data_IF_656994079636
#
_entry.id   IF_656994079636
#
_cell.length_a   1.000
_cell.length_b   1.000
_cell.length_c   1.000
_cell.angle_alpha   90.00
_cell.angle_beta   90.00
_cell.angle_gamma   90.00
#
_symmetry.space_group_name_H-M   'P 1'
#
loop_
_entity.id
_entity.type
_entity.pdbx_description
1 polymer ?
#
# COMPACT_ATOMS: atom_id res chain seq x y z
N UNK A 1 15.06 7.17 12.81
CA UNK A 1 15.62 7.40 11.58
C UNK A 1 15.98 8.23 11.07
N UNK A 2 14.79 9.62 10.61
CA UNK A 2 14.99 10.55 10.26
C UNK A 2 16.70 11.48 10.58
N UNK A 3 17.42 10.99 11.63
CA UNK A 3 18.59 11.45 11.81
C UNK A 3 19.93 10.92 10.85
N UNK A 4 19.52 9.66 11.18
CA UNK A 4 20.18 8.49 10.47
C UNK A 4 20.29 8.59 8.56
N UNK A 5 19.00 8.78 8.08
CA UNK A 5 18.85 9.00 7.20
C UNK A 5 19.43 10.46 6.90
N UNK A 6 19.26 11.50 7.04
CA UNK A 6 20.28 12.59 6.70
C UNK A 6 22.04 12.50 6.85
N UNK A 7 22.05 11.76 7.69
CA UNK A 7 23.58 11.25 7.97
C UNK A 7 24.18 10.12 6.73
N UNK A 8 23.38 9.56 6.63
CA UNK A 8 23.52 8.45 5.47
C UNK A 8 23.52 9.51 3.94
N UNK A 9 22.71 10.64 3.76
CA UNK A 9 22.79 11.08 2.37
C UNK A 9 23.81 11.84 2.54
N UNK A 10 23.92 12.45 3.46
CA UNK A 10 25.45 13.64 3.77
C UNK A 10 26.83 12.97 3.85
N UNK A 11 26.81 11.61 3.63
CA UNK A 11 28.40 11.03 3.23
C UNK A 11 28.13 10.43 2.21
N UNK A 12 26.68 10.11 1.55
CA UNK A 12 26.74 10.15 0.29
C UNK A 12 27.55 10.79 -0.71
N UNK A 13 27.34 12.37 -0.17
CA UNK A 13 27.70 13.63 -1.39
C UNK A 13 28.83 13.36 -0.82
N UNK A 14 29.94 13.18 -0.12
CA UNK A 14 31.00 12.95 -0.05
C UNK A 14 31.55 11.82 -1.15
N UNK A 15 31.14 10.86 -1.27
CA UNK A 15 31.37 10.05 -2.42
C UNK A 15 31.19 10.50 -4.24
N UNK A 16 32.09 10.21 -4.82
CA UNK A 16 32.27 10.65 -6.14
C UNK A 16 31.36 9.55 -7.08
N UNK A 17 29.94 10.05 -7.03
CA UNK A 17 28.89 9.39 -8.05
C UNK A 17 28.73 9.92 -8.85
N UNK A 18 28.50 9.43 -10.26
CA UNK A 18 28.61 9.31 -11.21
C UNK A 18 26.87 9.77 -11.70
N UNK A 19 27.09 10.77 -12.55
CA UNK A 19 25.36 11.25 -12.76
C UNK A 19 25.19 10.62 -13.63
N UNK A 20 23.81 10.28 -13.68
CA UNK A 20 23.16 9.27 -14.81
C UNK A 20 21.92 9.89 -15.16
N UNK A 21 21.14 9.52 -16.79
CA UNK A 21 20.43 10.35 -16.99
C UNK A 21 20.18 11.59 -17.01
N UNK A 22 21.06 12.22 -17.34
CA UNK A 22 21.30 13.91 -16.86
C UNK A 22 20.40 14.23 -15.21
N UNK A 23 20.74 13.36 -14.83
CA UNK A 23 20.25 13.75 -12.93
C UNK A 23 21.49 13.78 -11.89
N UNK A 24 21.66 14.95 -11.12
CA UNK A 24 22.53 14.85 -10.51
C UNK A 24 22.54 14.40 -9.08
N UNK A 25 23.52 13.89 -8.55
CA UNK A 25 23.28 12.97 -6.43
C UNK A 25 22.30 14.55 -6.03
N UNK A 26 22.99 15.28 -5.97
CA UNK A 26 22.63 16.63 -5.16
C UNK A 26 21.20 16.45 -5.58
N UNK A 27 20.58 16.88 -6.79
CA UNK A 27 19.18 17.27 -7.09
C UNK A 27 18.39 15.72 -6.30
N UNK A 28 18.92 14.71 -6.57
CA UNK A 28 18.46 13.53 -6.41
C UNK A 28 18.17 13.32 -5.06
N UNK A 29 19.34 13.14 -4.10
CA UNK A 29 19.17 13.60 -2.73
C UNK A 29 17.88 14.42 -1.93
N UNK A 30 17.88 16.34 -2.50
CA UNK A 30 17.15 16.96 -2.18
C UNK A 30 15.92 16.87 -2.12
N UNK A 31 15.50 15.99 -3.50
CA UNK A 31 14.01 15.63 -3.90
C UNK A 31 13.89 14.39 -2.98
N UNK A 32 14.60 13.12 -2.46
CA UNK A 32 13.97 12.23 -1.38
C UNK A 32 14.13 13.01 -0.34
N UNK A 33 14.85 13.94 0.25
CA UNK A 33 14.94 14.61 1.83
C UNK A 33 13.68 14.85 1.99
N UNK A 34 12.70 16.20 0.70
CA UNK A 34 11.81 17.10 0.88
C UNK A 34 10.73 15.30 0.91
N UNK A 35 10.64 14.09 -0.01
CA UNK A 35 9.93 13.22 0.21
C UNK A 35 9.88 12.87 1.38
N UNK A 36 10.67 13.07 2.27
CA UNK A 36 11.37 12.02 3.65
C UNK A 36 10.12 13.15 4.96
N UNK A 37 10.70 14.53 4.32
CA UNK A 37 9.87 15.57 4.93
C UNK A 37 9.04 15.47 4.76
N UNK A 38 7.92 15.34 3.57
CA UNK A 38 6.69 15.71 3.70
C UNK A 38 6.26 14.20 4.16
N UNK A 39 6.77 12.94 4.52
CA UNK A 39 6.16 11.76 5.17
C UNK A 39 6.04 12.18 6.87
N UNK A 40 7.47 12.69 7.20
CA UNK A 40 7.14 12.74 8.24
C UNK A 40 6.37 14.45 9.12
N UNK A 41 5.91 15.21 7.81
CA UNK A 41 5.09 16.21 8.41
C UNK A 41 3.53 15.23 8.44
N UNK A 42 3.26 14.56 7.22
CA UNK A 42 2.05 13.97 7.42
C UNK A 42 1.71 12.91 9.00
N UNK A 43 2.56 12.69 9.52
CA UNK A 43 2.90 11.62 10.60
C UNK A 43 2.52 12.46 11.71
N UNK A 44 3.34 13.61 11.77
CA UNK A 44 3.24 14.47 13.04
C UNK A 44 2.07 15.30 13.35
N UNK A 45 1.42 15.87 11.62
CA UNK A 45 0.16 16.25 11.75
C UNK A 45 -1.14 14.99 12.33
N UNK A 46 -1.17 14.31 11.89
CA UNK A 46 -1.69 13.12 12.23
C UNK A 46 -1.76 12.77 13.66
N UNK A 47 -0.77 12.69 14.22
CA UNK A 47 -0.18 12.39 15.70
C UNK A 47 -0.33 13.73 16.58
N UNK A 48 -0.32 14.74 15.89
CA UNK A 48 -0.14 15.44 17.34
C UNK A 48 -1.34 16.75 17.29
N UNK A 49 -2.54 16.52 16.09
CA UNK A 49 -3.38 17.16 16.35
C UNK A 49 -4.53 16.81 16.93
N UNK A 50 -5.09 15.25 16.82
CA UNK A 50 -6.33 14.88 17.73
C UNK A 50 -5.33 15.02 19.33
N UNK A 51 -6.17 15.79 20.29
CA UNK A 51 -6.20 15.94 21.37
C UNK A 51 -6.97 15.14 22.28
N UNK A 52 -7.89 14.20 22.10
CA UNK A 52 -8.99 13.70 22.51
C UNK A 52 -9.58 12.33 21.68
N UNK A 53 -10.77 11.57 22.38
CA UNK A 53 -11.23 10.83 21.35
C UNK A 53 -12.05 11.06 20.39
N UNK A 54 -12.92 12.54 20.79
CA UNK A 54 -13.79 13.10 19.98
C UNK A 54 -13.15 13.65 18.34
N UNK A 55 -11.56 14.30 18.49
CA UNK A 55 -10.89 14.77 17.45
C UNK A 55 -10.25 13.62 16.66
N UNK A 56 -9.91 12.11 16.96
CA UNK A 56 -9.85 10.76 16.27
C UNK A 56 -10.98 10.46 15.70
N UNK A 57 -12.25 10.36 16.48
CA UNK A 57 -13.62 10.14 15.67
C UNK A 57 -13.95 11.11 14.37
N UNK A 58 -13.39 12.40 14.28
CA UNK A 58 -13.71 13.35 13.50
C UNK A 58 -12.58 13.45 12.57
N UNK A 59 -11.40 13.08 12.32
CA UNK A 59 -10.25 13.15 11.73
C UNK A 59 -10.90 11.66 10.90
N UNK A 60 -10.85 10.22 11.54
CA UNK A 60 -11.74 9.05 10.89
C UNK A 60 -12.90 9.34 10.35
N UNK A 61 -13.89 10.25 10.50
CA UNK A 61 -15.27 10.81 9.93
C UNK A 61 -14.66 11.21 8.28
N UNK A 62 -13.68 12.69 8.45
CA UNK A 62 -13.15 13.13 7.60
C UNK A 62 -12.28 11.92 6.24
N UNK A 63 -11.92 11.06 6.82
CA UNK A 63 -11.23 9.68 6.03
C UNK A 63 -11.89 9.70 4.98
N UNK A 64 -12.98 9.00 5.91
CA UNK A 64 -13.99 8.51 5.20
C UNK A 64 -15.02 9.26 4.15
N UNK A 65 -15.20 10.60 4.69
CA UNK A 65 -15.64 11.32 3.50
C UNK A 65 -14.97 11.68 2.42
N UNK A 66 -13.58 11.71 2.61
CA UNK A 66 -12.38 11.76 1.22
C UNK A 66 -12.52 10.79 0.56
N UNK A 67 -12.38 9.30 1.11
CA UNK A 67 -12.87 8.17 0.74
C UNK A 67 -14.05 7.95 0.04
N UNK A 68 -15.13 8.52 0.56
CA UNK A 68 -16.68 8.30 -0.36
C UNK A 68 -16.50 9.50 -1.40
N UNK A 69 -15.79 10.44 -1.37
CA UNK A 69 -15.77 11.25 -2.68
C UNK A 69 -14.45 10.62 -3.81
N UNK A 70 -13.46 9.58 -3.19
CA UNK A 70 -12.78 9.11 -3.94
C UNK A 70 -13.36 7.83 -5.16
N UNK A 71 -14.12 7.15 -4.02
CA UNK A 71 -14.76 5.90 -4.28
C UNK A 71 -16.36 6.47 -5.54
N UNK A 72 -16.75 7.42 -5.02
CA UNK A 72 -17.95 7.94 -6.13
C UNK A 72 -17.26 8.00 -7.50
N UNK A 73 -15.88 9.15 -7.39
CA UNK A 73 -15.25 8.96 -8.81
C UNK A 73 -14.76 7.89 -9.25
N UNK A 74 -14.41 6.77 -8.75
CA UNK A 74 -14.15 5.64 -8.77
C UNK A 74 -15.27 4.42 -9.50
N UNK A 75 -16.25 4.95 -8.82
CA UNK A 75 -17.55 4.47 -9.56
C UNK A 75 -17.77 4.87 -10.95
N UNK A 76 -17.89 6.10 -11.26
CA UNK A 76 -18.13 6.94 -12.10
C UNK A 76 -17.14 6.23 -13.34
N UNK A 77 -16.18 6.31 -13.16
CA UNK A 77 -15.16 5.64 -14.01
C UNK A 77 -15.71 4.09 -14.27
N UNK A 78 -16.14 3.42 -13.08
CA UNK A 78 -16.55 1.82 -13.51
C UNK A 78 -16.90 1.70 -14.28
N UNK A 79 -18.50 2.61 -14.59
CA UNK A 79 -19.49 2.34 -15.63
C UNK A 79 -18.75 2.07 -17.15
N UNK A 80 -17.30 3.15 -17.47
CA UNK A 80 -16.90 2.62 -19.15
C UNK A 80 -16.39 1.50 -19.35
N UNK A 81 -16.01 0.86 -17.82
CA UNK A 81 -14.86 -0.28 -17.82
C UNK A 81 -16.13 -1.29 -18.15
N UNK A 82 -17.25 -1.44 -17.56
CA UNK A 82 -18.47 -2.39 -17.50
C UNK A 82 -19.08 -2.36 -18.92
N UNK A 83 -19.18 -1.24 -19.61
CA UNK A 83 -19.48 -0.59 -21.13
C UNK A 83 -19.10 0.33 -21.26
N UNK A 84 -18.36 0.11 -22.45
CA UNK A 84 -17.57 0.58 -23.33
C UNK A 84 -18.18 2.13 -24.16
N UNK A 85 -18.08 2.96 -23.89
CA UNK A 85 -19.25 4.44 -24.00
C UNK A 85 -17.85 5.36 -24.82
N UNK A 86 -17.65 5.76 -25.92
CA UNK A 86 -16.58 6.58 -26.11
C UNK A 86 -16.92 7.75 -25.90
N UNK A 87 -17.92 8.71 -25.86
CA UNK A 87 -18.29 9.80 -25.43
C UNK A 87 -18.48 9.72 -24.17
N UNK A 88 -18.92 9.17 -23.08
CA UNK A 88 -18.42 9.39 -21.97
C UNK A 88 -17.14 8.89 -21.19
N UNK A 89 -16.23 8.08 -22.03
CA UNK A 89 -14.76 7.74 -21.80
C UNK A 89 -14.19 8.96 -22.01
N UNK A 90 -14.14 9.73 -23.16
CA UNK A 90 -13.69 11.29 -23.52
C UNK A 90 -14.26 12.44 -22.45
N UNK A 91 -15.42 12.43 -22.01
CA UNK A 91 -15.52 13.43 -20.85
C UNK A 91 -14.99 13.47 -19.56
N UNK A 92 -14.91 11.47 -19.18
CA UNK A 92 -14.57 11.75 -18.17
C UNK A 92 -12.72 11.97 -18.27
N UNK A 93 -12.26 11.36 -19.61
CA UNK A 93 -10.92 12.19 -19.71
C UNK A 93 -10.38 13.26 -19.79
N UNK A 94 -11.11 14.04 -20.49
CA UNK A 94 -11.46 15.76 -20.56
C UNK A 94 -11.07 16.16 -18.83
N UNK A 95 -12.09 15.85 -17.94
CA UNK A 95 -12.34 16.03 -16.41
C UNK A 95 -11.27 15.32 -15.39
N UNK A 96 -10.99 14.05 -15.94
CA UNK A 96 -9.71 13.89 -15.31
C UNK A 96 -8.39 14.78 -15.28
N UNK A 97 -8.14 14.79 -16.61
CA UNK A 97 -6.90 16.27 -16.85
C UNK A 97 -6.67 17.57 -16.31
N UNK A 98 -8.06 18.05 -15.81
CA UNK A 98 -8.05 18.81 -15.07
C UNK A 98 -7.33 18.87 -13.44
N UNK A 99 -7.11 17.55 -13.10
CA UNK A 99 -6.70 16.94 -11.53
C UNK A 99 -5.24 15.99 -11.66
N UNK A 100 -5.22 15.50 -12.87
CA UNK A 100 -4.11 14.34 -12.98
C UNK A 100 -3.66 14.32 -14.54
N UNK A 101 -2.25 14.27 -14.69
CA UNK A 101 -1.65 14.65 -15.91
C UNK A 101 -1.55 12.90 -16.49
N UNK A 102 -1.76 12.12 -15.92
CA UNK A 102 -2.05 10.92 -16.27
C UNK A 102 -3.90 10.76 -17.23
N UNK A 103 -3.35 9.71 -18.54
CA UNK A 103 -4.29 8.92 -19.07
C UNK A 103 -5.09 8.80 -18.37
N UNK A 104 -6.90 8.26 -18.77
CA UNK A 104 -7.20 7.14 -18.02
C UNK A 104 -7.30 6.30 -18.86
N UNK A 105 -7.45 4.60 -18.19
CA UNK A 105 -7.50 3.28 -18.71
C UNK A 105 -8.74 2.99 -18.97
N UNK A 106 -8.83 2.37 -20.15
CA UNK A 106 -10.37 1.80 -20.64
C UNK A 106 -11.02 0.82 -19.98
N UNK A 107 -9.64 -0.05 -19.42
CA UNK A 107 -10.27 -1.55 -18.80
C UNK A 107 -10.35 -1.36 -17.56
N UNK A 108 -9.73 -0.45 -16.77
CA UNK A 108 -9.77 0.00 -15.20
C UNK A 108 -9.87 1.04 -14.82
N UNK A 109 -10.20 1.35 -13.75
CA UNK A 109 -10.78 2.41 -12.40
C UNK A 109 -8.71 2.80 -12.35
N UNK A 110 -8.63 4.24 -12.25
CA UNK A 110 -7.69 4.76 -11.40
C UNK A 110 -8.05 5.48 -9.93
N UNK A 111 -9.40 5.95 -9.61
CA UNK A 111 -9.85 6.99 -9.08
C UNK A 111 -9.41 8.49 -9.77
N UNK A 112 -9.21 9.11 -8.24
CA UNK A 112 -8.28 10.49 -8.61
C UNK A 112 -6.69 10.30 -8.41
N UNK A 113 -6.29 9.06 -8.41
CA UNK A 113 -4.85 8.38 -8.26
C UNK A 113 -4.34 8.98 -9.73
N UNK A 114 -2.93 8.95 -9.90
CA UNK A 114 -2.33 8.46 -10.77
C UNK A 114 -2.25 7.37 -11.87
N UNK A 115 -2.30 5.94 -11.01
CA UNK A 115 -2.39 4.49 -11.25
C UNK A 115 -3.39 3.89 -10.67
N UNK A 116 -4.48 2.92 -11.13
CA UNK A 116 -5.29 1.99 -10.77
C UNK A 116 -4.53 1.04 -9.36
N UNK A 117 -3.32 0.78 -9.35
CA UNK A 117 -2.67 0.39 -8.25
C UNK A 117 -2.61 0.84 -7.31
N UNK A 118 -2.52 2.22 -7.33
CA UNK A 118 -2.26 3.20 -6.40
C UNK A 118 -3.38 3.53 -5.67
N UNK A 119 -4.81 3.63 -6.19
CA UNK A 119 -5.95 3.59 -6.05
C UNK A 119 -6.23 2.36 -4.97
N UNK A 120 -6.18 1.12 -5.82
CA UNK A 120 -6.41 0.44 -5.06
C UNK A 120 -5.65 -0.16 -3.18
N UNK A 121 -4.61 0.61 -3.83
CA UNK A 121 -3.47 0.32 -2.25
C UNK A 121 -3.90 1.44 -1.48
N UNK A 122 -4.62 2.82 -2.08
CA UNK A 122 -5.49 3.69 -0.82
C UNK A 122 -6.52 2.71 -0.35
N UNK A 123 -7.21 2.65 -1.60
CA UNK A 123 -8.56 1.76 -0.32
C UNK A 123 -7.85 0.41 0.62
N UNK A 124 -6.80 0.16 0.39
CA UNK A 124 -6.92 -1.62 1.47
C UNK A 124 -5.87 -1.20 1.82
N UNK A 125 -4.91 -0.39 1.98
CA UNK A 125 -4.32 0.61 3.23
C UNK A 125 -4.58 1.58 4.35
N UNK A 126 -5.03 2.77 3.37
CA UNK A 126 -5.81 3.47 4.39
C UNK A 126 -7.18 3.95 4.52
N UNK A 127 -7.90 2.80 4.48
CA UNK A 127 -9.09 2.93 4.47
C UNK A 127 -9.66 1.33 5.04
N UNK A 128 -9.58 0.77 4.33
CA UNK A 128 -10.02 -0.73 4.52
C UNK A 128 -9.58 -1.52 6.49
N UNK A 129 -8.01 -1.74 6.96
CA UNK A 129 -7.93 -1.75 8.00
C UNK A 129 -9.44 -0.64 9.09
N UNK A 130 -9.31 0.67 8.95
CA UNK A 130 -10.72 1.16 9.87
C UNK A 130 -12.10 0.34 9.55
N UNK A 131 -12.21 0.15 8.13
CA UNK A 131 -14.02 -0.12 8.08
C UNK A 131 -13.80 -2.07 8.74
N UNK A 132 -12.84 -2.63 8.47
CA UNK A 132 -13.06 -3.81 8.62
C UNK A 132 -13.38 -4.12 10.33
N UNK A 133 -12.15 -3.07 11.00
CA UNK A 133 -12.45 -2.95 12.52
C UNK A 133 -14.16 -2.43 13.00
N UNK A 134 -14.05 -1.76 11.84
CA UNK A 134 -15.28 -1.23 12.79
C UNK A 134 -16.71 -2.33 12.28
N UNK A 135 -16.56 -2.24 11.48
CA UNK A 135 -17.89 -3.52 10.88
C UNK A 135 -17.85 -4.60 12.10
N UNK A 136 -16.81 -5.60 12.47
CA UNK A 136 -16.78 -6.74 12.85
C UNK A 136 -16.49 -6.51 14.61
N UNK A 137 -16.15 -5.10 14.85
CA UNK A 137 -15.75 -5.05 16.74
C UNK A 137 -17.60 -4.03 16.85
N UNK A 138 -18.02 -3.65 16.07
CA UNK A 138 -19.31 -3.09 15.88
C UNK A 138 -19.69 -1.54 16.47
N UNK A 139 -18.07 -1.43 16.08
CA UNK A 139 -17.83 0.67 16.45
C UNK A 139 -18.17 1.06 15.32
N UNK A 140 -18.73 2.26 15.50
CA UNK A 140 -19.35 3.28 14.55
C UNK A 140 -18.40 4.35 15.14
N UNK A 141 -18.27 5.42 13.86
CA UNK A 141 -17.55 7.03 14.11
C UNK A 141 -18.80 7.92 13.97
N UNK A 142 -19.72 7.54 13.39
CA UNK A 142 -21.10 7.86 13.06
C UNK A 142 -22.05 8.32 13.95
N UNK A 143 -23.17 8.52 14.33
CA UNK A 143 -24.16 8.52 14.79
C UNK A 143 -25.66 7.53 14.14
N UNK A 144 -25.67 8.16 12.80
CA UNK A 144 -26.52 7.35 11.90
C UNK A 144 -26.39 6.02 11.77
N UNK A 145 -27.38 5.44 11.95
CA UNK A 145 -27.82 3.77 12.18
C UNK A 145 -28.77 3.41 11.79
N UNK A 146 -29.04 2.65 10.75
CA UNK A 146 -30.65 2.15 10.97
C UNK A 146 -30.46 0.68 10.89
N UNK A 147 -31.52 -0.03 12.24
CA UNK A 147 -31.26 -1.16 12.80
C UNK A 147 -29.91 -1.84 12.67
N UNK A 148 -29.23 -2.60 12.18
CA UNK A 148 -27.61 -3.19 12.03
C UNK A 148 -26.58 -2.18 11.25
N UNK A 149 -27.43 -1.56 9.83
CA UNK A 149 -26.63 -0.81 8.92
C UNK A 149 -25.84 0.20 9.86
N UNK A 150 -24.75 0.48 9.81
CA UNK A 150 -23.78 1.71 9.75
C UNK A 150 -23.12 1.87 8.36
N UNK A 151 -22.64 3.41 8.38
CA UNK A 151 -22.15 4.01 7.15
C UNK A 151 -21.02 3.32 7.24
N UNK A 152 -20.13 2.68 8.20
CA UNK A 152 -18.95 1.89 7.66
C UNK A 152 -19.32 0.69 7.25
N UNK A 153 -20.03 0.07 6.85
CA UNK A 153 -20.76 -1.37 6.47
C UNK A 153 -21.38 -0.50 5.14
N UNK A 154 -21.92 0.40 5.01
CA UNK A 154 -22.17 0.60 3.43
C UNK A 154 -20.72 1.46 2.79
N UNK A 155 -19.94 1.93 3.11
CA UNK A 155 -18.73 2.23 2.76
C UNK A 155 -17.81 0.91 2.69
N UNK A 156 -17.48 -0.06 3.46
CA UNK A 156 -16.93 -1.72 3.31
C UNK A 156 -17.74 -2.05 1.76
N UNK A 157 -18.83 -1.90 1.69
CA UNK A 157 -19.23 -2.87 0.44
C UNK A 157 -18.65 -1.73 -0.68
N UNK A 158 -19.31 -0.84 -0.30
CA UNK A 158 -18.67 0.19 -1.47
C UNK A 158 -17.66 0.40 -2.08
N UNK A 159 -16.86 0.47 -0.75
CA UNK A 159 -14.94 0.28 -1.68
C UNK A 159 -15.10 -1.06 -1.73
N UNK A 160 -14.85 -2.51 -1.53
CA UNK A 160 -14.39 -3.72 -1.67
C UNK A 160 -15.22 -4.21 -3.31
N UNK A 161 -16.26 -3.39 -3.87
CA UNK A 161 -16.74 -3.26 -4.96
C UNK A 161 -16.30 -2.27 -5.99
N UNK A 162 -15.63 -1.06 -5.69
CA UNK A 162 -14.67 -0.41 -6.29
C UNK A 162 -13.57 -0.96 -6.36
N UNK A 163 -12.91 -1.56 -5.28
CA UNK A 163 -11.32 -2.38 -5.50
C UNK A 163 -11.38 -3.29 -6.59
N UNK A 164 -12.42 -3.80 -6.86
CA UNK A 164 -12.21 -5.32 -7.94
C UNK A 164 -12.69 -4.73 -9.47
N UNK A 165 -13.00 -3.44 -9.49
CA UNK A 165 -12.54 -2.58 -10.90
C UNK A 165 -10.98 -2.03 -11.33
N UNK A 166 -10.31 -1.56 -10.02
CA UNK A 166 -8.84 -1.46 -10.31
C UNK A 166 -8.43 -2.55 -10.84
N UNK A 167 -8.92 -3.94 -11.10
CA UNK A 167 -8.09 -5.20 -11.28
C UNK A 167 -6.64 -4.54 -10.96
N UNK A 168 -6.13 -4.42 -9.95
CA UNK A 168 -5.28 -4.79 -9.48
C UNK A 168 -5.02 -5.78 -8.77
N UNK A 169 -4.13 -6.51 -8.82
CA UNK A 169 -3.65 -8.12 -8.25
C UNK A 169 -2.66 -7.99 -6.89
N UNK A 170 -1.92 -6.76 -6.63
CA UNK A 170 -1.67 -6.70 -5.35
C UNK A 170 -2.97 -5.99 -4.31
N UNK A 171 -3.95 -5.37 -4.71
CA UNK A 171 -4.84 -4.77 -4.47
C UNK A 171 -5.90 -5.86 -3.53
N UNK A 172 -5.85 -7.03 -4.31
CA UNK A 172 -6.59 -7.75 -3.89
C UNK A 172 -5.72 -8.84 -3.01
N UNK A 173 -4.77 -9.37 -3.06
CA UNK A 173 -4.14 -9.80 -1.96
C UNK A 173 -3.96 -9.19 -0.88
N UNK A 174 -3.57 -7.50 -0.91
CA UNK A 174 -4.18 -6.61 0.38
C UNK A 174 -5.23 -6.54 1.03
N UNK A 175 -6.45 -7.06 0.00
CA UNK A 175 -7.87 -6.99 0.45
C UNK A 175 -8.10 -9.01 1.17
N UNK A 176 -7.43 -9.54 0.76
CA UNK A 176 -7.59 -11.13 1.19
C UNK A 176 -7.02 -10.94 2.54
N UNK A 177 -5.67 -10.26 3.23
CA UNK A 177 -4.93 -10.59 4.35
C UNK A 177 -5.94 -9.96 5.35
N UNK A 178 -6.28 -8.87 5.44
CA UNK A 178 -7.00 -8.01 6.26
C UNK A 178 -8.24 -9.07 7.12
N UNK A 179 -9.07 -9.79 5.60
CA UNK A 179 -10.12 -10.26 5.64
C UNK A 179 -10.06 -11.55 6.59
N UNK A 180 -8.97 -12.28 6.38
CA UNK A 180 -8.37 -13.18 7.27
C UNK A 180 -8.24 -13.51 8.77
N UNK A 181 -7.46 -11.85 8.60
CA UNK A 181 -7.10 -11.50 9.88
C UNK A 181 -8.65 -11.04 10.89
N UNK A 182 -8.70 -10.02 10.35
CA UNK A 182 -9.63 -10.05 11.37
C UNK A 182 -10.96 -10.63 11.88
N UNK A 183 -11.09 -11.95 11.28
CA UNK A 183 -12.11 -12.90 11.59
C UNK A 183 -11.22 -13.60 12.75
N UNK A 184 -9.91 -13.71 12.72
CA UNK A 184 -9.11 -13.80 14.13
C UNK A 184 -8.91 -13.09 15.22
N UNK A 185 -8.62 -12.10 14.96
CA UNK A 185 -8.66 -10.68 16.25
C UNK A 185 -10.07 -10.38 16.88
N UNK A 186 -11.40 -10.37 15.81
CA UNK A 186 -12.63 -10.10 16.63
C UNK A 186 -12.84 -10.43 17.86
N UNK A 187 -13.41 -9.25 18.62
CA UNK A 187 -14.51 -9.76 19.77
C UNK A 187 -15.36 -11.17 19.80
N UNK A 188 -15.45 -11.57 20.80
CA UNK A 188 -16.09 -12.91 20.56
C UNK A 188 -17.70 -12.61 20.44
N UNK A 189 -18.47 -13.28 19.73
CA UNK A 189 -20.15 -12.41 19.11
C UNK A 189 -20.78 -13.67 20.16
N UNK A 190 -21.85 -13.52 20.38
CA UNK A 190 -23.30 -14.32 20.95
C UNK A 190 -23.87 -15.06 19.87
N UNK A 191 -22.98 -15.32 18.45
CA UNK A 191 -23.20 -16.08 16.92
C UNK A 191 -22.32 -17.15 17.34
N UNK A 192 -21.41 -16.54 18.06
CA UNK A 192 -20.43 -18.39 17.98
C UNK A 192 -21.08 -19.52 18.98
N UNK A 193 -20.26 -20.38 18.41
CA UNK A 193 -21.02 -21.96 18.57
C UNK A 193 -20.98 -22.14 19.59
N UNK A 194 -21.80 -22.46 20.57
CA UNK A 194 -21.45 -23.29 21.88
C UNK A 194 -20.76 -24.79 21.62
N UNK A 195 -19.22 -24.99 22.07
CA UNK A 195 -19.06 -26.35 21.91
C UNK A 195 -17.65 -26.52 21.17
N UNK A 196 -17.56 -25.79 19.28
CA UNK A 196 -16.86 -25.93 19.25
C UNK A 196 -15.57 -24.47 19.61
N UNK A 197 -14.22 -25.32 19.25
CA UNK A 197 -13.14 -24.51 19.74
C UNK A 197 -12.92 -23.02 18.68
N UNK A 198 -13.39 -22.01 19.68
CA UNK A 198 -13.52 -20.58 18.74
C UNK A 198 -12.15 -20.29 17.83
N UNK A 199 -10.87 -20.89 18.11
CA UNK A 199 -10.00 -20.93 16.73
C UNK A 199 -10.72 -21.58 15.69
N UNK A 200 -11.16 -22.53 15.67
CA UNK A 200 -12.00 -23.62 14.83
C UNK A 200 -13.14 -22.81 13.64
N UNK A 201 -13.78 -22.00 14.70
CA UNK A 201 -15.14 -21.62 14.00
C UNK A 201 -14.17 -20.28 13.17
N UNK A 202 -13.40 -19.82 14.08
CA UNK A 202 -12.39 -18.33 13.32
C UNK A 202 -12.03 -18.54 11.63
N UNK A 203 -11.32 -19.77 11.91
CA UNK A 203 -10.30 -20.37 10.63
C UNK A 203 -11.13 -20.44 9.77
N UNK A 204 -12.38 -21.74 9.85
CA UNK A 204 -13.83 -21.66 9.10
C UNK A 204 -14.28 -20.44 8.56
N UNK A 205 -14.41 -19.64 9.41
CA UNK A 205 -15.30 -18.33 8.92
C UNK A 205 -14.18 -17.25 7.96
N UNK A 206 -12.42 -17.34 8.36
CA UNK A 206 -11.79 -16.39 7.64
C UNK A 206 -11.91 -17.71 6.00
N UNK A 207 -11.45 -18.97 6.19
CA UNK A 207 -11.91 -19.66 5.03
C UNK A 207 -12.27 -19.07 4.12
N UNK A 208 -13.88 -19.15 4.54
CA UNK A 208 -15.22 -19.25 3.81
C UNK A 208 -15.70 -17.91 3.08
N UNK A 209 -14.89 -17.02 3.79
CA UNK A 209 -14.49 -15.55 3.46
C UNK A 209 -14.20 -15.59 2.40
N UNK A 210 -12.71 -16.39 2.12
CA UNK A 210 -11.69 -15.82 1.47
C UNK A 210 -11.80 -17.24 -0.43
N UNK A 211 -12.77 -17.87 0.40
CA UNK A 211 -13.63 -18.84 -1.01
C UNK A 211 -14.93 -18.08 -1.72
N UNK A 212 -15.40 -17.24 -1.48
CA UNK A 212 -16.12 -16.33 -1.42
C UNK A 212 -15.59 -15.17 -2.16
N UNK A 213 -14.56 -14.73 -1.61
CA UNK A 213 -13.90 -13.15 -2.39
C UNK A 213 -13.11 -14.08 -4.07
N UNK A 214 -12.54 -15.28 -3.58
CA UNK A 214 -11.94 -15.86 -4.62
C UNK A 214 -12.71 -16.09 -6.08
N UNK A 215 -13.91 -16.66 -5.46
CA UNK A 215 -15.26 -16.75 -6.36
C UNK A 215 -15.42 -15.71 -6.89
N UNK A 216 -15.75 -13.92 -6.41
CA UNK A 216 -16.18 -12.98 -6.85
C UNK A 216 -14.95 -12.37 -8.06
N UNK A 217 -13.64 -12.43 -7.49
CA UNK A 217 -12.55 -11.97 -8.36
C UNK A 217 -11.71 -13.31 -9.55
N UNK A 218 -12.66 -14.09 -9.34
CA UNK A 218 -12.45 -14.73 -10.57
C UNK A 218 -13.61 -14.33 -11.63
N UNK A 219 -14.29 -14.32 -11.23
CA UNK A 219 -16.46 -13.89 -11.96
C UNK A 219 -15.75 -12.30 -12.92
N UNK A 220 -15.35 -11.82 -11.43
CA UNK A 220 -14.54 -10.78 -12.09
C UNK A 220 -13.20 -10.52 -12.85
N UNK A 221 -12.53 -10.52 -12.68
CA UNK A 221 -11.33 -10.64 -13.25
C UNK A 221 -11.09 -11.67 -14.79
N UNK A 222 -12.07 -12.71 -15.01
CA UNK A 222 -12.28 -13.81 -15.98
C UNK A 222 -12.88 -12.82 -17.11
N UNK A 223 -13.22 -11.45 -16.65
CA UNK A 223 -13.56 -10.57 -18.05
C UNK A 223 -12.52 -9.33 -18.57
N UNK A 224 -11.74 -9.89 -17.88
CA UNK A 224 -10.34 -8.68 -18.44
C UNK A 224 -9.01 -9.93 -18.95
N UNK A 225 -8.44 -9.60 -19.81
CA UNK A 225 -7.40 -10.05 -20.32
C UNK A 225 -5.86 -9.78 -19.91
N UNK A 226 -6.02 -8.56 -18.79
CA UNK A 226 -4.76 -8.49 -18.04
C UNK A 226 -4.74 -9.36 -16.60
N UNK A 227 -5.75 -9.30 -16.24
CA UNK A 227 -6.24 -10.38 -14.65
C UNK A 227 -6.43 -11.45 -14.88
N UNK A 228 -6.89 -11.80 -15.77
CA UNK A 228 -6.84 -13.57 -16.29
C UNK A 228 -5.96 -14.26 -16.09
N UNK A 229 -4.70 -13.53 -16.62
CA UNK A 229 -3.19 -14.15 -16.28
C UNK A 229 -2.77 -14.86 -15.39
N UNK A 230 -3.19 -14.20 -14.32
CA UNK A 230 -2.78 -14.96 -13.09
C UNK A 230 -3.48 -16.41 -12.98
N UNK A 231 -4.86 -16.92 -13.65
CA UNK A 231 -4.78 -18.60 -13.92
C UNK A 231 -4.40 -19.28 -14.88
N UNK A 232 -4.29 -18.24 -15.76
CA UNK A 232 -4.41 -18.71 -17.42
C UNK A 232 -2.84 -19.02 -18.15
N UNK A 233 -1.86 -18.80 -17.33
CA UNK A 233 -0.77 -19.34 -17.33
C UNK A 233 -0.65 -21.07 -17.91
N UNK A 234 -1.05 -21.72 -16.93
CA UNK A 234 -1.73 -23.25 -17.30
C UNK A 234 -2.27 -23.98 -18.20
N UNK A 235 -3.06 -22.90 -18.93
CA UNK A 235 -3.85 -23.25 -19.95
C UNK A 235 -3.49 -22.38 -21.99
N UNK A 236 -2.89 -21.28 -21.43
CA UNK A 236 -1.89 -20.69 -22.54
C UNK A 236 -0.96 -21.20 -22.87
N UNK A 237 -1.27 -22.05 -24.11
CA UNK A 237 -0.43 -22.43 -25.11
C UNK A 237 1.00 -21.89 -25.50
N UNK A 238 0.76 -20.63 -25.72
CA UNK A 238 1.92 -19.06 -25.65
C UNK A 238 2.56 -18.80 -24.67
N UNK A 239 2.41 -19.37 -23.33
CA UNK A 239 3.04 -19.29 -22.07
C UNK A 239 4.39 -20.23 -22.28
N UNK A 240 5.46 -19.24 -22.26
CA UNK A 240 6.92 -18.92 -22.11
C UNK A 240 7.59 -18.68 -20.62
N UNK A 241 8.31 -19.52 -20.26
CA UNK A 241 9.16 -19.53 -19.14
C UNK A 241 8.71 -19.82 -17.70
N UNK A 242 8.79 -19.24 -16.72
CA UNK A 242 8.19 -19.40 -15.08
C UNK A 242 6.97 -18.69 -15.11
N UNK A 243 6.01 -19.05 -14.21
CA UNK A 243 4.78 -18.44 -13.65
C UNK A 243 5.31 -17.02 -13.59
N UNK A 244 5.74 -16.55 -12.92
CA UNK A 244 6.68 -15.14 -12.08
C UNK A 244 6.83 -14.52 -13.46
N UNK A 245 7.76 -14.54 -14.71
CA UNK A 245 7.54 -14.22 -15.62
C UNK A 245 6.74 -13.80 -16.27
N UNK A 246 5.77 -14.83 -16.60
CA UNK A 246 4.41 -14.51 -17.28
C UNK A 246 3.29 -13.88 -16.42
N UNK A 247 3.79 -13.40 -15.15
CA UNK A 247 3.02 -12.67 -14.64
C UNK A 247 3.81 -11.45 -13.99
N UNK A 248 4.59 -11.14 -15.44
CA UNK A 248 5.21 -9.95 -15.35
C UNK A 248 5.75 -9.27 -13.28
N UNK A 249 6.48 -10.39 -12.58
CA UNK A 249 6.40 -10.28 -11.27
C UNK A 249 8.31 -10.47 -10.99
N UNK A 250 8.65 -11.15 -11.83
CA UNK A 250 10.08 -11.98 -11.72
C UNK A 250 10.93 -10.55 -11.55
N UNK A 251 11.35 -9.24 -12.83
CA UNK A 251 11.72 -8.28 -12.58
C UNK A 251 12.35 -7.26 -11.07
N UNK A 252 10.81 -7.55 -10.51
CA UNK A 252 10.88 -7.21 -9.03
C UNK A 252 12.45 -7.54 -8.12
N UNK A 253 12.22 -9.31 -8.50
CA UNK A 253 13.77 -9.54 -8.10
C UNK A 253 14.82 -9.38 -8.00
N UNK A 254 15.38 -8.70 -9.63
CA UNK A 254 16.47 -8.37 -10.26
C UNK A 254 16.52 -7.00 -9.44
N UNK A 255 15.51 -6.44 -9.26
CA UNK A 255 16.15 -4.85 -8.19
C UNK A 255 16.03 -4.63 -6.80
N UNK A 256 15.43 -6.12 -6.26
CA UNK A 256 15.73 -6.44 -4.93
C UNK A 256 17.21 -7.23 -4.58
N UNK A 257 17.43 -7.94 -5.64
CA UNK A 257 19.11 -8.51 -5.61
C UNK A 257 20.04 -7.62 -5.53
N UNK A 258 20.08 -6.21 -6.43
CA UNK A 258 20.71 -5.30 -6.97
C UNK A 258 20.27 -4.31 -5.28
N UNK A 259 19.85 -4.11 -4.93
CA UNK A 259 19.56 -3.44 -3.59
C UNK A 259 20.28 -3.95 -2.74
N UNK A 260 20.14 -5.45 -2.61
CA UNK A 260 20.97 -6.58 -1.33
C UNK A 260 22.40 -6.45 -1.98
N UNK A 261 22.74 -6.21 -3.10
CA UNK A 261 24.01 -6.11 -3.60
C UNK A 261 24.71 -4.79 -3.03
N UNK A 262 24.36 -3.59 -3.49
CA UNK A 262 24.44 -2.09 -2.90
C UNK A 262 24.44 -2.18 -1.40
N UNK A 263 23.76 -2.89 -0.74
CA UNK A 263 23.57 -3.04 0.98
C UNK A 263 25.14 -3.60 1.43
N UNK A 264 25.65 -5.22 1.02
CA UNK A 264 26.29 -5.84 1.06
C UNK A 264 27.59 -5.14 1.42
N UNK A 265 27.81 -4.52 0.03
CA UNK A 265 29.03 -3.61 -0.02
C UNK A 265 28.93 -2.32 0.67
N UNK A 266 27.78 -1.64 1.65
CA UNK A 266 27.63 -0.21 1.88
C UNK A 266 26.67 -0.56 3.26
N UNK A 267 27.24 -1.32 3.91
CA UNK A 267 26.05 -2.22 5.48
C UNK A 267 25.83 -1.77 6.02
N UNK A 268 26.93 -0.41 6.48
CA UNK A 268 26.39 0.62 7.71
C UNK A 268 25.37 1.74 7.43
N UNK A 269 25.85 2.45 6.51
CA UNK A 269 24.90 3.54 6.40
C UNK A 269 24.61 3.60 4.77
N UNK A 270 24.34 2.59 4.28
CA UNK A 270 24.42 2.70 2.74
C UNK A 270 24.65 3.34 1.85
N UNK A 271 24.29 3.84 0.81
CA UNK A 271 24.47 4.67 -0.54
C UNK A 271 24.17 5.76 -0.25
N UNK A 272 23.35 6.58 0.98
CA UNK A 272 22.55 7.47 0.86
C UNK A 272 20.94 7.26 0.26
N UNK A 273 20.09 8.51 0.50
CA UNK A 273 18.96 8.21 -0.05
C UNK A 273 18.74 9.18 -1.39
N UNK A 274 17.95 7.90 -1.85
CA UNK A 274 17.97 8.45 -3.57
C UNK A 274 18.38 7.86 -4.72
N UNK A 275 19.87 7.14 -4.27
CA UNK A 275 20.98 7.22 -5.06
C UNK A 275 21.47 5.76 -5.79
N UNK A 276 19.77 4.55 -4.93
CA UNK A 276 20.23 3.37 -5.58
C UNK A 276 20.28 3.37 -7.40
N UNK A 277 19.63 4.52 -7.84
CA UNK A 277 19.86 4.36 -9.45
C UNK A 277 21.10 4.53 -10.12
N UNK A 278 22.58 5.26 -9.23
CA UNK A 278 23.44 5.33 -9.84
C UNK A 278 23.89 4.00 -9.05
N UNK A 279 24.11 3.54 -8.51
CA UNK A 279 24.35 2.09 -8.56
C UNK A 279 23.93 1.25 -9.36
N UNK A 280 22.70 1.01 -10.00
CA UNK A 280 22.05 0.25 -10.28
C UNK A 280 22.72 -1.16 -11.49
N UNK A 281 23.38 -0.12 -12.44
CA UNK A 281 23.82 -0.44 -13.54
C UNK A 281 25.59 -1.06 -13.39
N UNK A 282 26.24 -1.06 -11.96
CA UNK A 282 27.15 -1.78 -11.71
C UNK A 282 26.84 -2.95 -10.78
N UNK A 283 25.27 -2.78 -9.97
CA UNK A 283 25.20 -3.69 -9.22
C UNK A 283 24.44 -4.65 -9.85
N UNK A 284 23.76 -4.76 -11.10
CA UNK A 284 23.03 -5.36 -11.43
C UNK A 284 23.68 -6.94 -11.86
N UNK A 285 23.40 -7.91 -11.29
CA UNK A 285 23.19 -9.11 -11.05
C UNK A 285 23.30 -9.74 -12.76
N UNK A 286 24.18 -10.74 -13.00
CA UNK A 286 24.58 -10.94 -14.15
C UNK A 286 23.41 -12.02 -14.82
N UNK A 287 22.24 -12.15 -14.27
CA UNK A 287 21.00 -12.81 -14.86
C UNK A 287 20.86 -12.35 -16.19
N UNK A 288 20.42 -13.43 -16.95
CA UNK A 288 20.13 -13.18 -18.18
C UNK A 288 19.40 -11.82 -18.53
N UNK A 289 19.19 -10.27 -19.29
CA UNK A 289 18.54 -9.69 -19.24
C UNK A 289 16.96 -9.91 -20.39
N UNK A 290 17.84 -10.77 -20.83
CA UNK A 290 17.16 -11.17 -22.70
C UNK A 290 15.59 -11.49 -22.25
N UNK A 291 15.07 -12.34 -20.94
CA UNK A 291 13.98 -12.48 -20.63
C UNK A 291 12.90 -11.49 -20.63
N UNK A 292 13.64 -10.53 -19.91
CA UNK A 292 12.66 -9.00 -19.13
C UNK A 292 13.02 -8.14 -20.44
N UNK A 293 11.76 -7.76 -21.24
CA UNK A 293 12.26 -6.76 -22.01
C UNK A 293 12.15 -5.32 -21.58
N UNK A 294 11.07 -5.61 -20.30
CA UNK A 294 11.18 -4.23 -19.82
C UNK A 294 12.41 -3.81 -18.93
N UNK A 295 13.69 -4.50 -18.52
CA UNK A 295 14.49 -4.23 -17.94
C UNK A 295 15.55 -3.67 -19.15
N UNK A 296 15.61 -4.29 -20.23
CA UNK A 296 16.06 -3.81 -21.42
C UNK A 296 15.79 -2.57 -21.91
N UNK A 297 14.61 -2.40 -21.50
CA UNK A 297 13.62 -0.56 -22.23
C UNK A 297 14.13 0.13 -20.92
N UNK A 298 14.72 -0.03 -20.23
CA UNK A 298 15.23 0.59 -18.88
C UNK A 298 16.83 1.28 -18.99
N UNK A 299 17.56 0.04 -19.36
CA UNK A 299 18.93 -0.24 -19.27
C UNK A 299 19.45 0.73 -20.89
N UNK A 300 18.46 0.53 -22.23
CA UNK A 300 18.91 0.95 -23.60
C UNK A 300 18.42 2.39 -23.55
N UNK A 301 19.09 3.45 -23.67
CA UNK A 301 18.84 5.01 -24.19
C UNK A 301 18.11 5.11 -25.01
N UNK A 302 16.82 5.52 -25.10
CA UNK A 302 15.64 5.95 -25.59
C UNK A 302 15.59 7.33 -25.76
N UNK A 303 16.17 8.22 -26.58
CA UNK A 303 16.26 9.54 -26.61
C UNK A 303 14.53 10.52 -25.88
N UNK A 304 14.69 10.86 -24.69
CA UNK A 304 13.66 11.38 -24.11
C UNK A 304 12.91 10.18 -23.28
N UNK A 305 13.46 9.54 -22.74
CA UNK A 305 13.20 8.25 -21.55
C UNK A 305 14.00 8.56 -20.50
N UNK A 306 14.17 9.52 -19.32
CA UNK A 306 14.32 9.45 -17.76
C UNK A 306 13.79 8.98 -16.68
N UNK A 307 13.61 7.40 -17.87
CA UNK A 307 13.11 6.75 -16.82
C UNK A 307 14.00 6.23 -15.42
N UNK A 308 14.30 7.27 -14.26
CA UNK A 308 14.78 6.64 -13.12
C UNK A 308 14.79 5.56 -12.61
N UNK A 309 15.58 4.31 -12.36
CA UNK A 309 15.15 2.82 -11.72
C UNK A 309 15.12 3.09 -10.30
N UNK A 310 14.43 2.51 -10.12
CA UNK A 310 13.31 2.41 -8.61
C UNK A 310 13.36 1.10 -7.68
N UNK A 311 14.26 0.27 -6.54
CA UNK A 311 13.55 -0.57 -6.42
C UNK A 311 12.15 -1.33 -6.21
N UNK A 312 11.34 -0.45 -6.04
CA UNK A 312 9.60 -1.01 -6.03
C UNK A 312 9.45 -1.91 -5.08
N UNK A 313 10.20 -2.00 -3.97
CA UNK A 313 9.72 -2.25 -2.39
C UNK A 313 11.26 -1.47 -1.11
N UNK A 314 10.01 -0.65 -0.13
CA UNK A 314 10.57 -0.18 0.73
C UNK A 314 11.57 -0.28 1.79
N UNK A 315 11.28 -1.84 1.50
CA UNK A 315 12.40 -2.48 2.87
C UNK A 315 13.74 -2.56 2.24
N UNK A 316 13.71 -3.03 1.01
CA UNK A 316 15.71 -3.22 0.52
C UNK A 316 15.70 -1.98 0.07
N UNK A 317 14.55 -1.20 -0.78
CA UNK A 317 15.41 0.45 -0.66
C UNK A 317 16.01 0.75 0.89
N UNK A 318 15.48 0.86 1.65
CA UNK A 318 15.80 1.05 3.13
C UNK A 318 17.51 0.46 3.36
N UNK A 319 17.47 -0.58 3.04
CA UNK A 319 18.65 -1.03 3.35
C UNK A 319 19.71 -0.68 2.67
N UNK A 320 19.45 -0.67 1.06
CA UNK A 320 20.73 -0.47 0.25
C UNK A 320 20.73 1.53 0.23
N UNK A 321 20.04 1.99 0.81
CA UNK A 321 20.23 3.53 0.54
C UNK A 321 20.59 3.91 1.82
N UNK A 322 20.06 3.56 3.15
CA UNK A 322 20.29 3.78 4.75
C UNK A 322 21.44 3.04 5.43
N UNK A 323 21.78 1.34 4.77
CA UNK A 323 21.99 0.43 5.80
C UNK A 323 21.55 -0.26 6.81
N UNK A 324 22.11 -0.96 7.74
CA UNK A 324 21.75 -1.67 8.48
C UNK A 324 21.29 -0.36 9.91
N UNK A 325 21.63 0.33 9.65
CA UNK A 325 21.44 1.62 10.86
C UNK A 325 20.22 2.17 10.71
N UNK A 326 19.70 2.75 9.38
CA UNK A 326 18.74 3.53 8.95
C UNK A 326 17.64 2.31 9.04
N UNK A 327 17.83 1.02 8.32
CA UNK A 327 17.09 -0.10 8.66
C UNK A 327 16.40 -0.34 9.89
N UNK A 328 17.21 -0.31 11.25
CA UNK A 328 17.09 -1.01 12.44
C UNK A 328 16.68 0.23 13.34
N UNK A 329 16.91 1.84 12.93
CA UNK A 329 15.87 2.48 13.46
C UNK A 329 14.81 2.92 12.83
N UNK A 330 14.49 2.43 11.39
CA UNK A 330 13.28 2.55 10.77
C UNK A 330 12.17 1.06 11.75
N UNK A 331 12.70 -0.09 12.03
CA UNK A 331 12.46 -1.48 12.49
C UNK A 331 12.20 -0.53 14.16
N UNK A 332 12.93 -0.49 14.64
CA UNK A 332 12.47 0.06 16.06
C UNK A 332 11.06 0.92 16.07
N UNK A 333 11.01 2.16 14.97
CA UNK A 333 9.65 2.81 14.96
C UNK A 333 8.77 1.89 14.19
N UNK A 334 8.50 0.90 14.09
CA UNK A 334 7.08 -0.20 14.20
C UNK A 334 7.21 -0.87 14.65
N UNK A 335 8.59 -1.21 15.44
CA UNK A 335 8.01 -1.69 17.09
C UNK A 335 7.35 -1.15 18.00
N UNK A 336 7.55 0.35 18.10
CA UNK A 336 7.36 1.22 19.15
C UNK A 336 5.27 1.89 18.45
N UNK A 337 5.32 1.45 17.23
CA UNK A 337 4.03 1.66 16.64
C UNK A 337 3.37 0.17 17.22
N UNK A 338 3.74 -0.79 17.07
CA UNK A 338 3.20 -2.43 17.68
C UNK A 338 3.01 -1.87 18.71
N UNK A 339 4.24 -1.64 19.89
CA UNK A 339 3.55 -1.41 21.33
C UNK A 339 2.96 -0.51 21.72
N UNK A 340 2.34 0.62 20.94
CA UNK A 340 1.01 1.32 21.00
C UNK A 340 -0.32 0.69 20.82
N UNK A 341 -0.40 0.21 19.25
CA UNK A 341 -1.42 -1.26 19.08
C UNK A 341 -1.74 -1.84 20.40
N UNK A 342 -0.94 -2.64 20.85
CA UNK A 342 -0.79 -3.68 21.84
C UNK A 342 -1.32 -2.96 23.24
N UNK A 343 -0.65 -2.19 23.58
CA UNK A 343 -1.51 -1.00 24.32
C UNK A 343 -2.82 -1.01 24.17
N UNK A 344 -3.06 -0.43 23.10
CA UNK A 344 -4.50 -0.22 22.82
C UNK A 344 -5.54 -1.73 23.10
N UNK A 345 -5.40 -2.34 22.59
CA UNK A 345 -5.76 -3.97 22.76
C UNK A 345 -5.99 -4.29 24.23
N UNK A 346 -4.76 -3.79 25.15
CA UNK A 346 -4.81 -4.75 26.33
C UNK A 346 -6.37 -2.90 26.88
N UNK A 347 -6.57 -2.35 26.76
CA UNK A 347 -7.46 -0.85 27.30
C UNK A 347 -9.00 -1.86 27.63
N UNK A 348 -9.14 -1.15 28.62
CA UNK A 348 -10.68 -1.54 28.79
C UNK A 348 -11.60 -1.16 27.81
N UNK A 349 -11.54 0.17 27.36
CA UNK A 349 -12.29 1.04 27.09
C UNK A 349 -12.56 -0.08 25.06
N UNK A 350 -13.78 0.07 24.71
CA UNK A 350 -14.16 -0.51 23.43
C UNK A 350 -13.55 0.29 22.20
N UNK A 351 -13.48 1.54 22.64
CA UNK A 351 -13.03 2.64 21.55
C UNK A 351 -11.62 2.30 21.10
N UNK A 352 -10.84 2.36 22.46
CA UNK A 352 -9.44 1.83 22.04
C UNK A 352 -8.60 0.57 21.88
N UNK A 353 -9.88 -0.34 22.09
CA UNK A 353 -9.86 -1.75 21.23
C UNK A 353 -9.79 -1.91 19.82
N UNK A 354 -11.02 -0.68 19.78
CA UNK A 354 -11.28 -0.68 18.27
C UNK A 354 -10.26 0.04 17.64
N UNK A 355 -8.98 0.96 17.60
CA UNK A 355 -7.76 1.71 17.58
C UNK A 355 -6.79 0.62 17.60
N UNK A 356 -6.49 -0.54 18.07
CA UNK A 356 -5.62 -1.20 18.83
C UNK A 356 -6.00 -2.43 17.69
N UNK A 357 -6.83 -3.12 17.40
CA UNK A 357 -7.25 -3.87 16.58
C UNK A 357 -7.24 -3.43 14.67
N UNK A 358 -7.54 -2.23 14.84
CA UNK A 358 -7.22 -1.65 13.33
C UNK A 358 -5.62 -1.31 13.20
N UNK A 359 -4.98 -1.18 14.28
CA UNK A 359 -3.29 -1.09 14.29
C UNK A 359 -2.58 -2.11 13.58
N UNK A 360 -3.42 -3.60 14.24
CA UNK A 360 -2.72 -4.67 13.77
C UNK A 360 -3.23 -4.88 12.61
N UNK A 361 -4.22 -4.67 12.05
CA UNK A 361 -4.41 -5.10 10.41
C UNK A 361 -3.86 -4.22 9.71
N UNK A 362 -3.62 -2.63 9.99
CA UNK A 362 -2.67 -1.65 9.36
C UNK A 362 -1.42 -2.15 9.49
N UNK A 363 -0.32 -2.21 10.42
CA UNK A 363 0.89 -3.25 10.31
C UNK A 363 1.39 -4.52 9.54
N UNK A 364 0.45 -5.20 9.40
CA UNK A 364 0.48 -6.67 8.64
C UNK A 364 0.06 -6.18 7.14
N UNK A 365 -1.20 -4.93 6.79
CA UNK A 365 -0.89 -4.76 5.55
C UNK A 365 -0.06 -3.73 5.04
N UNK A 366 0.58 -2.84 5.52
CA UNK A 366 2.23 -2.37 5.92
C UNK A 366 3.23 -3.13 5.32
N UNK A 367 3.01 -4.30 6.02
CA UNK A 367 4.09 -5.64 5.70
C UNK A 367 4.12 -5.63 4.29
N UNK A 368 2.67 -6.47 4.07
CA UNK A 368 2.70 -7.03 2.55
C UNK A 368 3.21 -5.33 1.35
N UNK A 369 2.22 -4.53 1.89
CA UNK A 369 2.49 -3.31 0.60
C UNK A 369 3.57 -2.85 0.36
N UNK A 370 4.37 -3.23 1.80
CA UNK A 370 6.26 -2.41 1.73
C UNK A 370 6.66 -3.23 0.40
N UNK A 371 6.29 -4.44 -0.38
CA UNK A 371 6.95 -4.98 -1.41
C UNK A 371 6.62 -4.06 -2.84
N UNK A 372 5.75 -3.96 -2.64
CA UNK A 372 5.07 -2.27 -3.76
C UNK A 372 5.15 -1.17 -4.11
N UNK A 373 5.63 -0.47 -3.16
CA UNK A 373 5.95 1.03 -3.17
C UNK A 373 7.33 0.70 -2.62
N UNK A 374 8.42 2.20 -2.92
CA UNK A 374 9.34 2.34 -2.24
C UNK A 374 9.75 4.16 -1.91
N UNK A 375 8.05 4.92 -1.89
CA UNK A 375 8.32 6.10 -1.71
C UNK A 375 8.06 6.46 -0.28
N UNK A 376 8.67 7.58 0.28
CA UNK A 376 8.44 8.00 1.58
C UNK A 376 7.35 9.45 1.11
N UNK A 377 7.40 9.70 0.26
CA UNK A 377 5.99 11.13 0.39
C UNK A 377 4.87 9.93 -0.16
N UNK A 378 4.86 8.69 -0.25
CA UNK A 378 3.48 8.23 -0.09
C UNK A 378 2.59 8.36 1.12
N UNK A 379 1.18 9.09 1.46
CA UNK A 379 0.57 9.83 2.90
C UNK A 379 0.61 8.50 3.55
N UNK A 380 0.10 7.72 2.83
CA UNK A 380 -0.61 5.72 3.29
C UNK A 380 0.23 5.78 4.91
N UNK A 381 1.25 5.48 4.55
CA UNK A 381 1.83 5.15 5.93
C UNK A 381 1.78 5.83 7.11
N UNK A 382 2.21 6.85 6.75
CA UNK A 382 2.64 8.19 7.61
C UNK A 382 0.83 8.42 8.11
N UNK A 383 -0.13 8.53 7.67
CA UNK A 383 -1.33 8.72 8.20
C UNK A 383 -1.95 7.89 9.04
N UNK A 384 -1.76 6.17 8.58
CA UNK A 384 -2.55 4.91 9.46
C UNK A 384 -1.35 5.29 10.77
N UNK A 385 -0.10 5.24 10.59
CA UNK A 385 1.05 5.21 11.73
C UNK A 385 0.70 6.18 12.62
N UNK A 386 0.40 7.04 12.07
CA UNK A 386 -0.01 8.16 12.15
C UNK A 386 -1.60 8.48 14.00
N UNK A 387 -2.71 7.65 13.40
CA UNK A 387 -3.70 7.85 13.49
C UNK A 387 -3.18 6.63 14.82
N UNK A 388 -2.40 5.69 14.78
CA UNK A 388 -2.04 4.84 16.17
C UNK A 388 -1.39 5.62 17.17
N UNK A 389 -0.56 6.28 16.74
CA UNK A 389 0.15 6.83 17.80
C UNK A 389 -0.52 7.75 18.50
N UNK A 390 -1.68 8.76 17.89
CA UNK A 390 -2.53 9.59 18.51
C UNK A 390 -3.41 8.81 19.32
N UNK A 391 -4.15 7.76 18.67
CA UNK A 391 -5.11 6.85 19.95
C UNK A 391 -4.32 6.37 20.65
N UNK A 392 -3.05 6.13 20.71
CA UNK A 392 -2.20 5.27 22.36
C UNK A 392 -2.00 6.31 23.26
N UNK A 393 -1.51 7.82 22.52
CA UNK A 393 -1.61 9.20 23.32
C UNK A 393 -2.81 9.53 23.99
N UNK A 394 -3.36 9.69 23.52
CA UNK A 394 -5.15 9.90 24.07
C UNK A 394 -5.41 9.25 24.75
N UNK A 395 -5.62 7.57 24.86
CA UNK A 395 -5.71 6.77 25.93
C UNK A 395 -5.37 7.04 27.22
N UNK A 396 -4.04 7.72 27.24
CA UNK A 396 -3.66 7.95 28.54
C UNK A 396 -4.01 8.52 29.54
N UNK A 397 -4.50 10.28 28.31
CA UNK A 397 -4.60 11.17 29.29
C UNK A 397 -6.37 10.65 29.37
#
# INVERSE_FOLDING_TARGET
>A
FVVVALGSTAFSLLRDIDPVLGVSVPDRAIRTLISLFLGGAFYLAVTLIPQNRDDLRFSLRWLYAGFAMALAWGSLQALYVVHFNSVYFNIFKQLQSLVSIRKLFPTRISGMTYEPNWFAEQISFLLMPWLFTAVFSGYSAFRWRWRKLTVEMLLLVWATGVLLFTYSRAGLILLAVPISLIFLIRPRRSTDVPGLKIVGQRLLQAGLALVVLAGIVFIAGSQNNYFSRLWNYWSDEESTGNYLQYIAFDQRFAYWGTAYQIYADHPILGVGLGNYTFYFDEYLSDQPLYPTPELLALLTPEAGRSQITSVKSFFPRLLAETGLLGTATFLAFLLAILGSTLYLILSPESEDQFWGRAGILVLVVFSAISFSFDSFSLPNMWIVLGFITAAAHTSKT
#
